data_IF_622287488000
#
_entry.id   IF_622287488000
#
_cell.length_a   1.000
_cell.length_b   1.000
_cell.length_c   1.000
_cell.angle_alpha   90.00
_cell.angle_beta   90.00
_cell.angle_gamma   90.00
#
_symmetry.space_group_name_H-M   'P 1'
#
loop_
_entity.id
_entity.type
_entity.pdbx_description
1 polymer ?
#
# COMPACT_ATOMS: atom_id res chain seq x y z
N UNK A 1 7.12 22.12 -9.75
CA UNK A 1 7.00 23.07 -8.66
C UNK A 1 7.27 22.41 -7.35
N UNK A 2 8.57 23.41 -6.88
CA UNK A 2 8.97 23.65 -5.44
C UNK A 2 9.10 22.15 -4.61
N UNK A 3 10.38 21.95 -4.40
CA UNK A 3 10.85 21.60 -3.40
C UNK A 3 10.24 21.48 -2.11
N UNK A 4 10.91 20.19 -1.26
CA UNK A 4 10.69 20.45 0.15
C UNK A 4 10.31 18.73 0.66
N UNK A 5 11.02 17.69 1.22
CA UNK A 5 11.60 17.66 2.55
C UNK A 5 13.01 16.77 2.54
N UNK A 6 14.31 17.39 2.61
CA UNK A 6 14.98 16.44 3.44
C UNK A 6 15.32 16.75 4.70
N UNK A 7 16.16 15.48 5.17
CA UNK A 7 16.84 15.07 6.37
C UNK A 7 16.23 15.60 7.74
N UNK A 8 15.89 14.23 8.45
CA UNK A 8 17.08 13.98 9.73
C UNK A 8 18.45 13.57 10.17
N UNK A 9 19.25 14.08 10.34
CA UNK A 9 20.60 14.61 10.73
C UNK A 9 20.39 15.19 12.09
N UNK A 10 21.29 14.61 12.51
CA UNK A 10 22.29 15.21 14.03
C UNK A 10 21.70 16.85 14.20
N UNK A 11 21.57 17.14 15.75
CA UNK A 11 22.04 17.41 16.26
C UNK A 11 22.82 17.72 17.54
N UNK A 12 23.83 18.11 17.89
CA UNK A 12 24.83 17.69 18.85
C UNK A 12 24.52 18.80 20.53
N UNK A 13 24.60 18.00 21.64
CA UNK A 13 25.00 18.99 22.66
C UNK A 13 24.94 20.30 22.57
N UNK A 14 23.92 20.57 23.95
CA UNK A 14 24.57 22.38 24.59
C UNK A 14 24.69 22.07 26.21
N UNK A 15 26.00 21.95 26.63
CA UNK A 15 26.08 22.00 28.02
C UNK A 15 26.25 23.62 28.39
N UNK A 16 25.18 24.05 28.93
CA UNK A 16 25.38 25.09 29.94
C UNK A 16 24.77 25.47 31.13
N UNK A 17 26.11 25.50 31.89
CA UNK A 17 26.32 25.87 33.45
C UNK A 17 26.46 26.90 33.61
N UNK A 18 25.04 27.56 35.15
CA UNK A 18 25.17 28.49 35.86
C UNK A 18 24.48 28.45 36.78
N UNK A 19 25.45 27.98 37.89
CA UNK A 19 24.86 29.15 38.77
C UNK A 19 25.70 28.68 40.35
N UNK A 20 27.14 29.84 39.99
CA UNK A 20 28.09 29.81 41.01
C UNK A 20 27.60 30.29 42.39
N UNK A 21 27.84 29.58 43.28
CA UNK A 21 27.97 30.16 45.04
C UNK A 21 28.20 28.76 45.54
N UNK A 22 29.60 28.99 46.47
CA UNK A 22 29.74 28.05 47.57
C UNK A 22 28.96 27.85 48.44
N UNK A 23 27.74 27.52 48.86
CA UNK A 23 27.53 27.16 49.88
C UNK A 23 27.67 25.86 50.07
N UNK A 24 28.93 25.80 51.09
CA UNK A 24 28.98 24.42 52.04
C UNK A 24 28.05 23.84 52.11
N UNK A 25 27.52 23.15 51.74
CA UNK A 25 26.48 21.62 52.17
C UNK A 25 27.14 20.72 51.77
N UNK A 26 27.75 19.58 52.57
CA UNK A 26 27.79 18.49 52.60
C UNK A 26 27.01 17.45 51.26
N UNK A 27 28.02 17.15 50.57
CA UNK A 27 27.88 16.28 49.56
C UNK A 27 27.16 14.52 50.33
N UNK A 28 26.02 14.72 50.82
CA UNK A 28 25.14 13.41 51.08
C UNK A 28 25.95 12.92 49.48
N UNK A 29 26.41 12.20 49.48
CA UNK A 29 26.76 11.28 48.46
C UNK A 29 25.50 10.81 48.35
N UNK A 30 24.41 10.91 47.28
CA UNK A 30 23.13 10.59 46.74
C UNK A 30 22.96 9.17 46.96
N UNK A 31 22.37 8.78 47.96
CA UNK A 31 22.22 7.34 48.19
C UNK A 31 21.85 6.99 46.67
N UNK A 32 22.63 5.65 45.71
CA UNK A 32 22.09 5.18 44.34
C UNK A 32 21.03 5.23 45.03
N UNK A 33 19.76 5.66 43.97
CA UNK A 33 18.43 5.05 44.11
C UNK A 33 18.22 3.87 44.20
N UNK A 34 17.98 2.72 45.75
CA UNK A 34 17.47 1.79 45.70
C UNK A 34 16.67 1.25 44.41
N UNK A 35 17.06 0.20 44.25
CA UNK A 35 16.62 -0.40 42.76
C UNK A 35 17.01 0.66 41.22
N UNK A 36 17.85 1.67 40.85
CA UNK A 36 18.29 2.46 40.05
C UNK A 36 17.76 1.59 38.69
N UNK A 37 18.49 0.23 38.84
CA UNK A 37 19.10 -0.45 37.61
C UNK A 37 17.28 -1.14 37.33
N UNK A 38 16.67 -1.93 38.04
CA UNK A 38 15.72 -2.49 38.10
C UNK A 38 14.37 -1.05 37.45
N UNK A 39 15.04 -0.25 37.40
CA UNK A 39 13.96 1.50 37.60
C UNK A 39 13.96 1.34 36.04
N UNK A 40 15.42 1.40 35.70
CA UNK A 40 15.92 1.33 34.33
C UNK A 40 15.13 0.51 32.78
N UNK A 41 15.65 -0.90 34.18
CA UNK A 41 15.32 -1.95 33.18
C UNK A 41 13.84 -1.89 32.89
N UNK A 42 13.01 -1.95 33.85
CA UNK A 42 11.37 -1.63 33.67
C UNK A 42 10.83 -0.37 32.71
N UNK A 43 11.57 0.71 33.04
CA UNK A 43 11.24 1.74 31.93
C UNK A 43 12.03 1.63 30.56
N UNK A 44 13.18 1.04 30.02
CA UNK A 44 13.41 0.50 28.82
C UNK A 44 12.39 -0.97 28.33
N UNK A 45 11.66 -2.17 28.98
CA UNK A 45 10.95 -3.07 28.63
C UNK A 45 9.56 -2.04 27.69
N UNK A 46 9.07 -1.15 28.85
CA UNK A 46 8.02 -0.38 28.52
C UNK A 46 8.28 0.45 26.94
N UNK A 47 9.39 1.05 27.24
CA UNK A 47 9.83 1.92 25.65
C UNK A 47 10.01 0.92 24.45
N UNK A 48 10.49 -0.25 24.59
CA UNK A 48 11.04 -1.05 23.90
C UNK A 48 9.68 -1.79 23.36
N UNK A 49 8.53 -2.36 24.30
CA UNK A 49 6.98 -2.30 23.92
C UNK A 49 5.98 -1.46 23.29
N UNK A 50 6.65 -0.27 23.49
CA UNK A 50 5.41 1.03 22.87
C UNK A 50 6.11 1.29 21.24
N UNK A 51 7.69 1.06 21.25
CA UNK A 51 8.06 0.92 19.79
C UNK A 51 7.98 -0.26 19.34
N UNK A 52 7.47 -1.45 19.36
CA UNK A 52 7.11 -2.32 18.52
C UNK A 52 6.11 -2.62 18.29
N UNK A 53 5.17 -2.12 19.08
CA UNK A 53 3.31 -1.48 18.81
C UNK A 53 3.67 -0.43 17.48
N UNK A 54 3.91 0.65 17.61
CA UNK A 54 4.38 1.17 16.25
C UNK A 54 4.94 0.93 15.06
N UNK A 55 5.84 -0.09 15.35
CA UNK A 55 6.37 -1.25 13.84
C UNK A 55 5.26 -2.11 13.44
N UNK A 56 5.06 -2.88 14.51
CA UNK A 56 3.53 -3.55 14.24
C UNK A 56 2.60 -2.53 13.29
N UNK A 57 1.68 -1.93 14.43
CA UNK A 57 0.81 -0.82 13.48
C UNK A 57 1.26 -0.48 11.96
N UNK A 58 2.64 -0.08 11.64
CA UNK A 58 3.55 0.70 10.48
C UNK A 58 3.51 -0.69 9.53
N UNK A 59 3.67 -1.66 10.14
CA UNK A 59 4.03 -2.89 8.89
C UNK A 59 2.96 -3.53 8.34
N UNK A 60 1.84 -3.73 9.82
CA UNK A 60 0.41 -4.08 9.27
C UNK A 60 -0.08 -3.33 8.26
N UNK A 61 -0.36 -2.00 8.50
CA UNK A 61 -0.48 -0.78 7.57
C UNK A 61 0.12 -0.67 6.05
N UNK A 62 1.15 -1.12 6.29
CA UNK A 62 1.47 -1.48 4.75
C UNK A 62 1.08 -2.86 4.50
N UNK A 63 1.34 -4.05 4.48
CA UNK A 63 0.42 -4.97 4.57
C UNK A 63 -0.64 -4.97 3.56
N UNK A 64 -1.98 -4.01 4.47
CA UNK A 64 -3.68 -3.13 4.06
C UNK A 64 -3.31 -2.84 3.04
N UNK A 65 -2.24 -1.96 2.43
CA UNK A 65 -1.83 -0.84 1.47
C UNK A 65 -1.73 -1.89 0.55
N UNK A 66 -0.96 -3.00 0.14
CA UNK A 66 -0.64 -4.04 -0.94
C UNK A 66 -1.86 -5.05 -0.77
N UNK A 67 -2.99 -5.47 0.04
CA UNK A 67 -4.01 -5.78 -0.32
C UNK A 67 -4.95 -5.19 -1.30
N UNK A 68 -4.89 -3.59 -0.89
CA UNK A 68 -5.94 -3.05 -1.64
C UNK A 68 -4.72 -2.55 -2.70
N UNK A 69 -3.72 -2.51 -3.03
CA UNK A 69 -2.84 -2.47 -4.56
C UNK A 69 -3.46 -3.88 -5.19
N UNK A 70 -3.22 -5.11 -4.55
CA UNK A 70 -3.56 -6.20 -5.53
C UNK A 70 -5.36 -6.18 -6.15
N UNK A 71 -5.88 -5.66 -5.09
CA UNK A 71 -7.47 -5.85 -5.60
C UNK A 71 -7.83 -4.78 -6.63
N UNK A 72 -7.42 -3.75 -6.71
CA UNK A 72 -7.14 -2.86 -7.84
C UNK A 72 -6.40 -3.33 -9.18
N UNK A 73 -5.26 -3.58 -9.00
CA UNK A 73 -4.75 -4.38 -10.20
C UNK A 73 -6.27 -5.30 -11.14
N UNK A 74 -6.38 -6.79 -9.82
CA UNK A 74 -7.54 -7.48 -10.02
C UNK A 74 -8.70 -6.84 -10.90
N UNK A 75 -9.29 -6.24 -10.20
CA UNK A 75 -10.54 -4.82 -10.98
C UNK A 75 -10.13 -4.55 -12.13
N UNK A 76 -8.88 -3.88 -12.40
CA UNK A 76 -8.35 -3.25 -13.55
C UNK A 76 -8.37 -4.37 -14.82
N UNK A 77 -7.75 -5.44 -14.09
CA UNK A 77 -7.82 -6.66 -15.63
C UNK A 77 -9.22 -6.79 -15.66
N UNK A 78 -10.17 -7.14 -15.07
CA UNK A 78 -11.42 -7.67 -15.16
C UNK A 78 -12.19 -6.57 -16.08
N UNK A 79 -12.20 -5.31 -15.55
CA UNK A 79 -12.48 -4.19 -16.42
C UNK A 79 -12.43 -4.24 -17.75
N UNK A 80 -11.24 -5.06 -18.28
CA UNK A 80 -10.31 -5.06 -19.34
C UNK A 80 -11.22 -5.91 -20.09
N UNK A 81 -11.58 -7.18 -19.34
CA UNK A 81 -12.07 -8.09 -19.61
C UNK A 81 -13.92 -7.55 -20.29
N UNK A 82 -14.00 -7.19 -19.33
CA UNK A 82 -16.00 -6.67 -19.53
C UNK A 82 -15.80 -5.94 -20.79
N UNK A 83 -14.57 -5.12 -20.96
CA UNK A 83 -14.91 -3.75 -22.02
C UNK A 83 -14.43 -4.70 -23.65
N UNK A 84 -13.35 -5.59 -23.49
CA UNK A 84 -13.08 -6.69 -24.67
C UNK A 84 -14.46 -7.42 -25.05
N UNK A 85 -15.28 -7.79 -24.14
CA UNK A 85 -16.81 -8.33 -24.58
C UNK A 85 -17.81 -7.39 -24.50
N UNK A 86 -17.60 -6.63 -24.38
CA UNK A 86 -18.76 -5.38 -24.70
C UNK A 86 -18.46 -4.93 -25.99
N UNK A 87 -16.97 -4.82 -26.82
CA UNK A 87 -16.51 -4.93 -28.18
C UNK A 87 -17.11 -5.98 -29.15
N UNK A 88 -16.93 -7.06 -28.73
CA UNK A 88 -17.44 -8.36 -29.26
C UNK A 88 -19.28 -8.41 -29.46
N UNK A 89 -19.54 -7.75 -28.53
CA UNK A 89 -21.20 -7.73 -28.29
C UNK A 89 -21.67 -6.74 -29.29
N UNK A 90 -20.91 -5.60 -29.03
CA UNK A 90 -20.66 -4.20 -30.89
C UNK A 90 -20.15 -5.00 -31.94
N UNK A 91 -19.98 -5.83 -32.25
CA UNK A 91 -19.36 -6.36 -33.46
C UNK A 91 -20.23 -7.16 -33.74
N UNK A 92 -21.15 -8.42 -33.04
CA UNK A 92 -22.55 -9.03 -33.12
C UNK A 92 -23.84 -8.42 -33.71
N UNK A 93 -23.86 -7.31 -32.98
CA UNK A 93 -25.07 -6.38 -33.15
C UNK A 93 -25.22 -5.63 -34.61
N UNK A 94 -23.94 -5.50 -35.06
CA UNK A 94 -23.62 -5.36 -36.51
C UNK A 94 -23.81 -6.34 -37.95
N UNK A 95 -23.09 -7.56 -37.15
CA UNK A 95 -22.98 -8.60 -37.89
C UNK A 95 -24.55 -8.76 -38.51
N UNK A 96 -26.05 -8.75 -37.37
CA UNK A 96 -27.08 -9.47 -37.56
C UNK A 96 -27.78 -8.28 -38.41
N UNK A 97 -27.06 -6.99 -38.96
CA UNK A 97 -27.86 -5.91 -39.63
C UNK A 97 -27.32 -5.98 -40.64
N UNK A 98 -26.44 -7.08 -41.24
CA UNK A 98 -25.75 -6.60 -43.16
C UNK A 98 -25.53 -5.48 -42.90
N UNK A 99 -24.16 -5.01 -41.90
CA UNK A 99 -23.83 -3.93 -41.76
C UNK A 99 -22.19 -3.88 -42.81
N UNK A 100 -21.89 -2.52 -43.05
CA UNK A 100 -20.94 -2.45 -44.36
C UNK A 100 -19.54 -3.34 -44.08
N UNK A 101 -19.16 -4.11 -45.03
CA UNK A 101 -17.84 -5.19 -44.58
C UNK A 101 -16.96 -3.97 -44.17
N UNK A 102 -16.61 -3.20 -44.60
CA UNK A 102 -15.30 -2.33 -43.60
C UNK A 102 -15.51 -1.82 -42.20
N UNK A 103 -16.44 -1.60 -41.83
CA UNK A 103 -17.08 -1.26 -40.38
C UNK A 103 -16.76 -2.36 -39.60
N UNK A 104 -17.17 -3.72 -40.06
CA UNK A 104 -17.04 -4.68 -39.10
C UNK A 104 -15.52 -4.90 -39.01
N UNK A 105 -14.40 -4.84 -40.12
CA UNK A 105 -13.15 -4.87 -39.96
C UNK A 105 -12.48 -4.27 -39.31
N UNK A 106 -12.78 -3.27 -38.94
CA UNK A 106 -12.67 -1.91 -37.98
C UNK A 106 -12.55 -2.01 -36.81
N UNK A 107 -13.76 -2.57 -36.54
CA UNK A 107 -14.18 -2.54 -35.05
C UNK A 107 -13.44 -4.36 -34.21
N UNK A 108 -13.57 -5.25 -35.70
CA UNK A 108 -12.95 -6.03 -35.12
C UNK A 108 -11.16 -6.03 -34.53
N UNK A 109 -10.52 -5.31 -35.57
CA UNK A 109 -9.50 -4.74 -35.52
C UNK A 109 -9.47 -4.49 -33.89
N UNK A 110 -9.91 -3.30 -33.42
CA UNK A 110 -9.91 -2.56 -32.02
C UNK A 110 -10.13 -3.75 -31.10
N UNK A 111 -11.53 -4.51 -31.73
CA UNK A 111 -11.29 -5.80 -30.09
C UNK A 111 -10.96 -6.38 -30.02
N UNK A 112 -9.87 -6.93 -31.05
CA UNK A 112 -8.46 -7.82 -31.40
C UNK A 112 -7.64 -6.52 -30.33
N UNK A 113 -7.30 -5.78 -30.46
CA UNK A 113 -6.27 -4.85 -29.39
C UNK A 113 -6.73 -4.81 -28.26
N UNK A 114 -8.24 -4.53 -27.59
CA UNK A 114 -8.85 -5.16 -26.64
C UNK A 114 -8.09 -6.52 -26.06
N UNK A 115 -8.60 -7.28 -26.54
CA UNK A 115 -8.58 -8.91 -26.29
C UNK A 115 -6.85 -9.02 -25.83
N UNK A 116 -5.98 -8.41 -26.68
CA UNK A 116 -4.61 -8.42 -26.80
C UNK A 116 -4.12 -8.03 -25.29
N UNK A 117 -4.57 -6.78 -25.46
CA UNK A 117 -4.51 -6.18 -23.72
C UNK A 117 -5.03 -6.14 -22.60
N UNK A 118 -6.19 -7.33 -22.90
CA UNK A 118 -6.68 -8.14 -21.66
C UNK A 118 -5.60 -9.30 -21.26
N UNK A 119 -5.13 -10.34 -22.14
CA UNK A 119 -4.30 -11.03 -21.99
C UNK A 119 -2.59 -10.44 -21.51
N UNK A 120 -2.76 -9.48 -21.63
CA UNK A 120 -1.00 -8.53 -21.48
C UNK A 120 -1.84 -8.37 -19.98
N UNK A 121 -2.60 -7.81 -19.85
CA UNK A 121 -2.93 -7.33 -18.10
C UNK A 121 -3.08 -8.58 -17.31
N UNK A 122 -3.15 -9.91 -18.38
CA UNK A 122 -3.50 -11.08 -17.22
C UNK A 122 -1.95 -11.35 -17.17
N UNK A 123 -1.22 -11.50 -17.52
CA UNK A 123 0.69 -11.26 -17.46
C UNK A 123 1.20 -10.41 -16.71
N UNK A 124 1.04 -9.46 -16.56
CA UNK A 124 1.37 -8.11 -16.20
C UNK A 124 1.12 -8.53 -14.80
N UNK A 125 -0.69 -8.81 -14.56
CA UNK A 125 -0.92 -9.24 -13.03
C UNK A 125 -0.11 -10.30 -12.56
N UNK A 126 0.19 -11.65 -13.17
CA UNK A 126 0.70 -12.74 -12.64
C UNK A 126 2.01 -12.27 -12.16
N UNK A 127 3.01 -11.48 -13.10
CA UNK A 127 4.07 -10.83 -12.39
C UNK A 127 3.68 -10.11 -11.51
N UNK A 128 2.64 -9.19 -10.95
CA UNK A 128 2.38 -7.86 -10.37
C UNK A 128 3.19 -7.03 -10.74
N UNK A 129 3.17 -6.85 -11.83
CA UNK A 129 3.97 -5.54 -12.50
C UNK A 129 2.56 -4.73 -13.12
N UNK A 130 2.52 -3.46 -11.72
CA UNK A 130 1.31 -2.51 -11.87
C UNK A 130 1.31 -1.68 -13.20
N UNK A 131 2.66 -1.54 -13.86
CA UNK A 131 2.95 -0.92 -14.68
C UNK A 131 2.21 -1.39 -16.11
N UNK A 132 2.36 -2.70 -16.28
CA UNK A 132 1.93 -3.31 -17.41
C UNK A 132 0.73 -3.39 -17.22
N UNK A 133 0.19 -4.15 -16.00
CA UNK A 133 -1.61 -3.82 -16.09
C UNK A 133 -1.82 -2.39 -16.04
N UNK A 134 -1.34 -1.15 -16.07
CA UNK A 134 -1.78 -0.14 -16.58
C UNK A 134 -1.92 0.44 -18.00
N UNK A 135 -0.61 -0.12 -18.74
CA UNK A 135 -0.43 0.28 -19.67
C UNK A 135 -1.03 -0.75 -21.00
N UNK A 136 -1.68 -1.72 -20.34
CA UNK A 136 -2.78 -2.70 -20.96
C UNK A 136 -4.46 -2.02 -20.79
N UNK A 137 -4.48 -1.29 -19.93
CA UNK A 137 -5.63 -0.73 -19.61
C UNK A 137 -5.61 0.50 -20.07
N UNK A 138 -4.53 1.10 -20.43
CA UNK A 138 -4.61 2.67 -21.62
C UNK A 138 -4.99 2.11 -23.13
N UNK A 139 -4.45 0.87 -23.37
CA UNK A 139 -4.38 0.27 -24.69
C UNK A 139 -6.06 -0.12 -24.62
N UNK A 140 -6.38 -1.17 -23.84
CA UNK A 140 -8.07 -1.58 -24.31
C UNK A 140 -8.52 0.01 -24.30
N UNK A 141 -8.53 0.96 -22.68
CA UNK A 141 -9.63 1.97 -22.86
C UNK A 141 -9.77 2.60 -24.57
N UNK A 142 -8.48 2.54 -25.31
CA UNK A 142 -8.15 3.74 -26.27
C UNK A 142 -8.95 2.88 -27.56
N UNK A 143 -8.82 1.87 -27.57
CA UNK A 143 -9.50 0.56 -28.61
C UNK A 143 -11.09 0.66 -28.43
N UNK A 144 -11.38 0.53 -27.17
CA UNK A 144 -13.01 0.59 -26.77
C UNK A 144 -13.48 2.38 -27.28
N UNK A 145 -12.89 3.17 -26.96
CA UNK A 145 -13.22 4.54 -27.76
C UNK A 145 -12.87 4.73 -29.22
N UNK A 146 -11.98 4.46 -29.61
CA UNK A 146 -11.70 3.89 -31.44
C UNK A 146 -13.24 3.16 -31.90
N UNK A 147 -13.09 2.46 -30.98
CA UNK A 147 -14.54 1.09 -31.90
C UNK A 147 -15.61 1.73 -31.46
N UNK A 148 -16.20 2.49 -30.74
CA UNK A 148 -17.68 3.75 -30.59
C UNK A 148 -17.23 4.47 -31.97
N UNK A 149 -16.23 5.05 -32.10
CA UNK A 149 -16.57 6.05 -32.89
C UNK A 149 -15.98 4.97 -34.74
N UNK A 150 -15.81 4.10 -34.89
CA UNK A 150 -15.48 3.58 -35.84
C UNK A 150 -17.41 3.24 -36.46
N UNK A 151 -18.13 2.52 -35.15
CA UNK A 151 -19.23 1.83 -35.38
C UNK A 151 -20.05 3.20 -35.63
N UNK A 152 -20.62 3.36 -36.95
CA UNK A 152 -21.05 4.42 -37.95
C UNK A 152 -22.86 4.12 -37.74
N UNK A 153 -22.80 2.52 -37.67
CA UNK A 153 -24.27 2.07 -36.88
C UNK A 153 -24.23 1.12 -36.21
N UNK A 154 -24.72 0.41 -35.27
CA UNK A 154 -25.35 -0.06 -34.57
C UNK A 154 -26.06 0.49 -33.13
N UNK A 155 -26.44 -0.76 -32.33
CA UNK A 155 -27.64 -0.29 -31.45
C UNK A 155 -27.10 1.11 -30.35
N UNK A 156 -27.43 1.93 -29.88
CA UNK A 156 -27.43 3.12 -29.25
C UNK A 156 -26.80 2.39 -27.82
N UNK A 157 -27.53 1.46 -27.24
CA UNK A 157 -26.94 1.05 -25.92
C UNK A 157 -25.76 0.43 -25.69
N UNK A 158 -25.60 -0.37 -26.77
CA UNK A 158 -24.44 -1.31 -26.97
C UNK A 158 -23.23 -0.37 -27.06
N UNK A 159 -23.30 0.81 -27.59
CA UNK A 159 -22.22 1.68 -28.11
C UNK A 159 -21.97 2.57 -26.31
N UNK A 160 -23.08 3.23 -26.00
CA UNK A 160 -22.79 3.46 -24.60
C UNK A 160 -22.22 2.77 -23.51
N UNK A 161 -22.83 1.50 -23.89
CA UNK A 161 -22.36 0.27 -22.87
C UNK A 161 -20.59 0.03 -22.49
N UNK A 162 -20.14 0.27 -24.44
CA UNK A 162 -18.60 0.29 -24.82
C UNK A 162 -17.89 1.51 -24.16
N UNK A 163 -18.82 2.99 -24.73
CA UNK A 163 -17.65 3.98 -24.22
C UNK A 163 -17.79 3.99 -22.73
N UNK A 164 -18.65 3.85 -21.76
CA UNK A 164 -18.78 3.70 -20.61
C UNK A 164 -17.53 3.11 -19.95
N UNK A 165 -17.89 1.86 -20.52
CA UNK A 165 -16.42 0.82 -19.98
C UNK A 165 -15.03 1.24 -20.24
N UNK A 166 -15.13 1.96 -21.21
CA UNK A 166 -13.53 2.80 -21.87
C UNK A 166 -13.65 3.15 -20.86
N UNK A 167 -14.48 4.36 -20.58
CA UNK A 167 -14.08 5.75 -19.16
C UNK A 167 -13.57 4.91 -17.81
N UNK A 168 -14.30 3.80 -17.43
CA UNK A 168 -13.83 2.92 -16.09
C UNK A 168 -12.85 2.42 -16.49
N UNK A 169 -12.34 1.90 -17.38
CA UNK A 169 -10.93 1.55 -17.96
C UNK A 169 -9.68 2.37 -17.90
N UNK A 170 -9.93 3.51 -18.51
CA UNK A 170 -8.85 4.49 -18.46
C UNK A 170 -8.70 4.95 -16.67
N UNK A 171 -9.77 4.80 -16.18
CA UNK A 171 -9.50 5.81 -15.07
C UNK A 171 -8.93 4.25 -13.97
N UNK A 172 -8.98 3.32 -14.54
CA UNK A 172 -8.74 1.93 -13.58
C UNK A 172 -6.89 1.87 -13.74
N UNK A 173 -6.91 2.05 -15.22
CA UNK A 173 -5.05 2.50 -15.45
C UNK A 173 -4.72 3.58 -14.59
N UNK A 174 -5.13 4.56 -14.36
CA UNK A 174 -4.75 5.82 -13.19
C UNK A 174 -4.58 5.01 -12.21
N UNK A 175 -5.06 3.76 -11.91
CA UNK A 175 -4.83 3.37 -10.44
C UNK A 175 -4.05 2.24 -9.97
N UNK A 176 -4.37 1.49 -11.16
CA UNK A 176 -3.34 0.83 -11.24
C UNK A 176 -1.55 1.23 -11.18
N UNK A 177 -1.97 2.17 -12.06
CA UNK A 177 -0.32 2.79 -11.76
C UNK A 177 -0.03 3.19 -10.54
N UNK A 178 -0.44 3.84 -9.79
CA UNK A 178 -0.03 3.61 -8.10
C UNK A 178 -0.36 2.54 -7.51
N UNK A 179 -0.90 1.57 -8.27
CA UNK A 179 -0.55 -0.04 -7.04
C UNK A 179 0.48 -0.37 -6.56
N UNK A 180 1.70 -0.05 -6.55
CA UNK A 180 3.02 -0.11 -6.78
C UNK A 180 3.34 -1.55 -5.47
N UNK A 181 2.84 -1.47 -4.48
CA UNK A 181 2.69 -2.53 -3.27
C UNK A 181 2.55 -3.56 -3.85
N UNK A 182 1.78 -3.78 -4.46
CA UNK A 182 1.10 -4.94 -5.15
C UNK A 182 1.88 -6.56 -5.20
N UNK A 183 3.22 -6.33 -5.74
CA UNK A 183 4.52 -7.01 -5.31
C UNK A 183 4.56 -7.50 -4.30
N UNK A 184 4.54 -6.64 -3.47
CA UNK A 184 5.94 -6.57 -2.21
C UNK A 184 4.67 -7.94 -1.42
N UNK A 185 3.42 -8.07 -1.53
CA UNK A 185 2.15 -8.44 -1.17
C UNK A 185 3.05 -9.63 0.15
N UNK A 186 3.51 -10.70 -0.23
CA UNK A 186 4.31 -12.07 0.66
C UNK A 186 5.29 -11.63 1.60
N UNK A 187 5.77 -10.78 1.30
CA UNK A 187 7.18 -9.94 1.89
C UNK A 187 6.50 -9.13 2.93
N UNK A 188 5.18 -8.21 2.92
CA UNK A 188 4.83 -7.64 3.47
C UNK A 188 3.34 -8.25 4.58
N UNK A 189 2.80 -9.07 3.97
CA UNK A 189 2.14 -10.07 5.35
C UNK A 189 2.93 -10.56 6.29
N UNK A 190 4.61 -10.95 5.78
CA UNK A 190 5.41 -11.64 6.26
C UNK A 190 6.16 -11.18 7.86
N UNK A 191 6.26 -9.88 6.70
CA UNK A 191 7.02 -8.47 7.98
C UNK A 191 5.71 -8.19 8.92
N UNK A 192 4.31 -8.18 8.40
CA UNK A 192 3.05 -7.63 9.52
C UNK A 192 3.27 -8.62 10.44
N UNK A 193 3.31 -9.91 10.06
CA UNK A 193 3.30 -10.98 11.02
C UNK A 193 4.23 -11.25 12.16
N UNK A 194 5.75 -10.76 11.55
CA UNK A 194 7.21 -10.81 12.38
C UNK A 194 6.88 -9.34 13.33
N UNK A 195 6.26 -8.78 12.70
CA UNK A 195 6.32 -7.22 13.98
C UNK A 195 5.36 -7.67 14.69
N UNK A 196 3.92 -8.03 14.34
CA UNK A 196 3.25 -8.16 15.71
C UNK A 196 3.62 -9.40 16.81
N UNK A 197 4.78 -10.64 16.51
CA UNK A 197 4.95 -11.65 17.31
C UNK A 197 6.31 -10.67 18.13
N UNK A 198 7.17 -9.66 17.18
CA UNK A 198 8.18 -8.98 18.48
C UNK A 198 7.17 -8.12 19.25
N UNK A 199 6.13 -7.56 18.87
CA UNK A 199 5.37 -6.71 19.51
C UNK A 199 5.12 -7.64 21.22
N UNK A 200 4.38 -8.67 20.92
CA UNK A 200 3.97 -9.56 21.94
C UNK A 200 5.27 -9.98 22.89
N UNK A 201 5.89 -10.12 22.46
CA UNK A 201 7.15 -10.62 23.22
C UNK A 201 8.11 -9.49 23.93
N UNK A 202 7.71 -7.77 23.31
CA UNK A 202 8.19 -6.88 23.81
C UNK A 202 7.13 -6.78 25.02
N UNK A 203 5.57 -6.93 25.05
CA UNK A 203 4.62 -6.84 25.99
C UNK A 203 4.94 -8.08 26.91
N UNK A 204 5.45 -9.22 26.82
CA UNK A 204 5.51 -10.16 27.76
C UNK A 204 6.96 -9.66 28.61
N UNK A 205 8.13 -9.04 28.21
CA UNK A 205 9.05 -8.75 28.89
C UNK A 205 8.56 -7.37 30.25
N UNK A 206 7.75 -6.84 29.89
CA UNK A 206 7.62 -5.63 31.14
C UNK A 206 6.99 -6.06 32.55
N UNK A 207 6.09 -7.81 32.25
CA UNK A 207 5.43 -7.65 33.99
C UNK A 207 6.55 -8.40 34.80
N UNK A 208 7.47 -8.98 33.53
CA UNK A 208 9.05 -9.45 34.29
C UNK A 208 10.18 -8.49 35.48
N UNK A 209 9.94 -7.17 34.51
CA UNK A 209 10.94 -5.87 34.65
C UNK A 209 9.68 -5.27 35.47
N UNK A 210 8.62 -5.08 35.54
CA UNK A 210 8.14 -4.37 36.76
C UNK A 210 8.02 -5.67 38.02
N UNK A 211 8.09 -6.37 38.03
CA UNK A 211 8.18 -7.38 39.15
C UNK A 211 9.27 -7.16 39.85
N UNK A 212 10.47 -7.21 38.77
CA UNK A 212 11.87 -7.26 39.61
C UNK A 212 11.68 -5.96 40.35
N UNK A 213 11.48 -4.86 39.67
CA UNK A 213 11.36 -3.54 40.14
C UNK A 213 10.84 -3.25 41.29
N UNK A 214 9.24 -3.97 41.38
CA UNK A 214 8.72 -4.36 42.74
C UNK A 214 9.42 -5.15 43.95
N UNK A 215 9.81 -5.99 43.34
CA UNK A 215 10.35 -6.58 44.52
C UNK A 215 11.85 -5.86 44.89
N UNK A 216 13.03 -4.83 44.44
CA UNK A 216 13.70 -4.65 44.99
C UNK A 216 13.28 -3.23 45.84
N UNK A 217 11.73 -2.36 45.57
CA UNK A 217 11.30 -1.73 46.35
C UNK A 217 11.12 -2.12 47.65
N UNK A 218 10.40 -3.29 47.69
CA UNK A 218 10.34 -3.97 49.00
C UNK A 218 11.41 -4.34 49.68
N UNK A 219 12.12 -5.05 49.09
CA UNK A 219 13.37 -5.32 49.85
C UNK A 219 14.57 -3.85 50.59
N UNK A 220 14.13 -2.81 49.57
CA UNK A 220 14.75 -1.69 49.98
C UNK A 220 14.00 -0.92 51.37
N UNK A 221 12.81 -1.37 51.17
CA UNK A 221 11.49 -0.61 52.34
C UNK A 221 11.80 -1.02 53.70
N UNK A 222 12.71 -2.39 53.65
CA UNK A 222 13.24 -2.74 55.56
C UNK A 222 14.46 -2.52 55.73
#
# INVERSE_FOLDING_TARGET
MKLRSLARGASLATAVLLLAAPAATTVHAAEAPACAKEQLAYLDAEDKAAAADKDADAAQAAFDQSERDRATLKQTTSDIYDLSHAMDSLIGSLGMRGEDDAELKELQKEQGTAAEAAVDATKAMDAYDAAGVADAAEKAAAAGKRSVTAARSGDFKTKISVQSLAGVVEKDAAAARKATTAKDYDTLKDKAQQSRADARTAHDAVPTARTELKTCLSNASK
#
